data_IF_148185786988
#
_entry.id   IF_148185786988
#
_cell.length_a   1.000
_cell.length_b   1.000
_cell.length_c   1.000
_cell.angle_alpha   90.00
_cell.angle_beta   90.00
_cell.angle_gamma   90.00
#
_symmetry.space_group_name_H-M   'P 1'
#
loop_
_entity.id
_entity.type
_entity.pdbx_description
1 polymer ?
#
# COMPACT_ATOMS: atom_id res chain seq x y z
N UNK A 1 -20.77 2.41 14.00
CA UNK A 1 -19.29 2.54 13.75
C UNK A 1 -18.62 1.79 14.40
N UNK A 2 -17.04 0.88 14.06
CA UNK A 2 -16.57 0.23 15.05
C UNK A 2 -15.24 0.74 15.96
N UNK A 3 -14.36 0.49 17.15
CA UNK A 3 -14.08 1.36 17.93
C UNK A 3 -12.53 1.29 16.28
N UNK A 4 -11.46 2.53 16.57
CA UNK A 4 -10.28 2.58 16.35
C UNK A 4 -9.68 1.19 16.53
N UNK A 5 -9.38 0.68 17.33
CA UNK A 5 -8.33 -0.50 17.99
C UNK A 5 -8.28 -1.80 17.18
N UNK A 6 -9.99 -1.48 16.31
CA UNK A 6 -10.32 -2.93 15.64
C UNK A 6 -10.93 -2.52 14.00
N UNK A 7 -9.66 -1.29 13.38
CA UNK A 7 -10.16 -0.86 12.50
C UNK A 7 -9.20 -0.90 11.79
N UNK A 8 -9.13 -1.15 10.08
CA UNK A 8 -7.85 -1.72 9.29
C UNK A 8 -7.30 -0.33 8.43
N UNK A 9 -6.18 -0.18 8.45
CA UNK A 9 -4.96 1.14 8.35
C UNK A 9 -4.31 0.21 6.85
N UNK A 10 -3.97 0.82 5.88
CA UNK A 10 -3.40 0.72 4.40
C UNK A 10 -2.38 2.08 4.28
N UNK A 11 -1.35 1.01 3.70
CA UNK A 11 0.17 1.50 3.42
C UNK A 11 1.13 1.17 4.58
N UNK A 12 2.65 1.55 3.85
CA UNK A 12 3.64 1.38 5.02
C UNK A 12 4.52 0.45 4.74
N UNK A 13 4.98 -0.25 5.44
CA UNK A 13 6.57 -1.07 4.88
C UNK A 13 6.39 -2.51 4.80
N UNK A 14 5.09 -3.17 5.05
CA UNK A 14 4.46 -4.27 5.28
C UNK A 14 3.18 -4.45 4.36
N UNK A 15 2.92 -3.60 3.81
CA UNK A 15 1.52 -3.35 3.13
C UNK A 15 1.52 -3.01 1.92
N UNK A 16 1.07 -1.96 1.56
CA UNK A 16 1.33 -1.52 -0.04
C UNK A 16 1.94 -0.30 0.43
N UNK A 17 3.26 -0.70 -0.06
CA UNK A 17 4.62 0.07 -0.04
C UNK A 17 4.88 1.45 -0.58
N UNK A 18 3.55 1.39 -1.52
CA UNK A 18 4.04 3.02 -2.03
C UNK A 18 3.47 4.23 -1.21
N UNK A 19 2.43 3.76 -0.63
CA UNK A 19 2.13 4.84 0.40
C UNK A 19 3.18 4.90 1.73
N UNK A 20 2.79 5.63 2.74
CA UNK A 20 3.21 5.84 4.27
C UNK A 20 2.20 4.78 4.94
N UNK A 21 2.73 4.69 6.48
CA UNK A 21 1.50 3.69 6.90
C UNK A 21 0.42 4.52 7.33
N UNK A 22 -0.47 4.02 6.76
CA UNK A 22 -2.38 4.83 7.14
C UNK A 22 -2.53 5.66 6.33
N UNK A 23 -1.68 6.22 5.46
CA UNK A 23 -1.88 7.28 4.42
C UNK A 23 -2.81 6.96 3.39
N UNK A 24 -2.99 5.74 3.08
CA UNK A 24 -4.05 5.28 1.70
C UNK A 24 -5.28 4.96 2.26
N UNK A 25 -6.67 5.19 1.92
CA UNK A 25 -8.01 5.32 1.69
C UNK A 25 -8.34 6.43 2.62
N UNK A 26 -9.44 5.89 2.83
CA UNK A 26 -10.54 5.13 2.57
C UNK A 26 -11.04 5.27 0.77
N UNK A 27 -10.78 3.95 0.26
CA UNK A 27 -11.29 4.14 -1.34
C UNK A 27 -10.67 5.36 -2.02
N UNK A 28 -11.36 5.93 -2.71
CA UNK A 28 -10.90 7.36 -3.95
C UNK A 28 -10.65 8.19 -2.81
N UNK A 29 -11.10 8.70 -1.34
CA UNK A 29 -11.09 9.68 -0.75
C UNK A 29 -9.53 10.36 -0.51
N UNK A 30 -9.50 11.54 -0.92
CA UNK A 30 -9.08 12.33 -0.27
C UNK A 30 -9.06 12.82 1.26
N UNK A 31 -7.93 11.90 1.85
CA UNK A 31 -8.12 11.84 3.34
C UNK A 31 -7.01 13.56 3.97
N UNK A 32 -7.55 14.05 5.05
CA UNK A 32 -7.04 14.98 5.49
C UNK A 32 -6.39 14.57 7.02
N UNK A 33 -6.54 13.36 7.24
CA UNK A 33 -6.73 12.61 8.67
C UNK A 33 -5.40 12.55 8.51
N UNK A 34 -4.54 12.70 9.50
CA UNK A 34 -3.15 12.39 9.89
C UNK A 34 -3.36 10.39 10.28
N UNK A 35 -4.61 9.48 9.97
CA UNK A 35 -4.47 8.38 9.99
C UNK A 35 -5.58 7.99 9.16
N UNK A 36 -5.77 6.58 8.17
CA UNK A 36 -6.94 6.90 7.65
C UNK A 36 -7.41 4.91 7.71
N UNK A 37 -8.53 5.05 8.24
CA UNK A 37 -8.58 4.08 9.14
C UNK A 37 -10.36 3.71 8.23
N UNK A 38 -10.65 2.40 8.22
CA UNK A 38 -12.04 1.82 8.02
C UNK A 38 -12.28 0.62 8.33
N UNK A 39 -13.59 -0.58 8.03
CA UNK A 39 -14.12 -1.70 8.71
C UNK A 39 -13.78 -2.59 7.49
N UNK A 40 -13.47 -2.68 6.46
CA UNK A 40 -13.31 -3.85 5.15
C UNK A 40 -11.72 -3.28 4.55
N UNK A 41 -11.11 -4.38 3.73
CA UNK A 41 -9.68 -4.36 3.83
C UNK A 41 -9.68 -5.03 2.25
N UNK A 42 -9.31 -4.96 1.82
CA UNK A 42 -8.70 -5.84 0.17
C UNK A 42 -7.26 -5.27 0.40
N UNK A 43 -6.17 -6.63 0.46
CA UNK A 43 -4.63 -6.44 0.46
C UNK A 43 -3.85 -7.90 0.11
N UNK A 44 -3.58 -7.46 -1.30
CA UNK A 44 -2.92 -8.28 -2.12
C UNK A 44 -1.54 -8.06 -2.43
N UNK A 45 -0.22 -9.03 -2.28
CA UNK A 45 0.98 -9.13 -2.48
C UNK A 45 1.75 -9.68 -3.35
N UNK A 46 2.41 -9.59 -4.07
CA UNK A 46 3.01 -10.04 -5.38
C UNK A 46 4.60 -9.62 -4.88
N UNK A 47 5.35 -10.57 -4.65
CA UNK A 47 7.29 -10.31 -4.70
C UNK A 47 7.98 -11.50 -5.41
N UNK A 48 8.97 -11.27 -6.10
CA UNK A 48 9.74 -12.00 -6.91
C UNK A 48 10.95 -11.47 -6.25
N UNK A 49 11.62 -12.54 -5.44
CA UNK A 49 13.02 -12.58 -4.77
C UNK A 49 14.36 -13.25 -5.84
N UNK A 50 15.55 -12.53 -5.82
CA UNK A 50 16.64 -13.11 -6.91
C UNK A 50 17.47 -13.11 -6.04
N UNK A 51 18.92 -14.05 -6.50
CA UNK A 51 20.17 -13.63 -5.70
C UNK A 51 20.77 -12.52 -6.42
N UNK A 52 21.42 -11.97 -6.40
CA UNK A 52 22.55 -10.37 -6.41
C UNK A 52 24.18 -11.32 -6.73
N UNK A 53 24.61 -11.49 -5.29
CA UNK A 53 25.50 -11.66 -4.99
C UNK A 53 26.06 -11.92 -3.21
N UNK A 54 26.93 -13.01 -3.32
CA UNK A 54 26.83 -13.28 -1.64
C UNK A 54 25.64 -13.46 -0.93
N UNK A 55 25.28 -12.67 0.40
CA UNK A 55 24.13 -12.31 0.62
C UNK A 55 23.48 -11.29 0.61
N UNK A 56 23.53 -10.71 -1.11
CA UNK A 56 22.65 -9.41 -1.25
C UNK A 56 21.69 -9.99 -2.70
N UNK A 57 20.67 -10.06 -2.14
CA UNK A 57 19.52 -9.99 -2.89
C UNK A 57 18.60 -9.15 -3.26
N UNK A 58 17.94 -9.49 -4.64
CA UNK A 58 17.25 -8.18 -5.05
C UNK A 58 15.48 -8.82 -4.83
N UNK A 59 14.49 -7.76 -5.17
CA UNK A 59 13.33 -8.47 -5.42
C UNK A 59 12.48 -6.78 -6.32
N UNK A 60 11.58 -7.59 -7.00
CA UNK A 60 10.65 -6.90 -7.70
C UNK A 60 9.60 -7.18 -7.01
N UNK A 61 8.89 -5.86 -6.63
CA UNK A 61 6.63 -6.39 -5.62
C UNK A 61 5.91 -5.57 -6.81
N UNK A 62 4.99 -5.80 -6.15
CA UNK A 62 3.85 -5.39 -6.92
C UNK A 62 2.98 -5.40 -5.83
N UNK A 63 2.00 -4.46 -4.94
CA UNK A 63 1.62 -4.75 -4.01
C UNK A 63 0.11 -3.49 -4.39
N UNK A 64 -1.27 -4.57 -3.94
CA UNK A 64 -2.62 -3.91 -4.03
C UNK A 64 -3.63 -3.96 -3.23
N UNK A 65 -4.07 -2.72 -2.76
CA UNK A 65 -5.38 -2.93 -2.16
C UNK A 65 -5.37 -1.19 -1.69
N UNK A 66 -6.48 -1.57 -0.73
CA UNK A 66 -7.27 -0.45 -0.15
C UNK A 66 -8.20 -0.78 1.37
N UNK A 67 -8.80 0.38 1.54
CA UNK A 67 -9.74 0.51 2.51
C UNK A 67 -10.90 0.99 2.44
N UNK A 68 -12.29 0.36 3.06
CA UNK A 68 -13.96 1.24 3.16
C UNK A 68 -14.50 0.69 4.02
N UNK A 69 -15.34 1.43 3.99
CA UNK A 69 -16.40 0.79 5.23
C UNK A 69 -17.51 0.58 5.08
N UNK A 70 -17.54 -0.49 4.81
CA UNK A 70 -18.87 -1.99 5.06
C UNK A 70 -19.75 -2.15 5.91
N UNK A 71 -20.90 -1.16 5.17
CA UNK A 71 -22.31 -1.50 6.08
C UNK A 71 -21.68 -0.58 7.39
N UNK A 72 -21.33 0.41 7.43
CA UNK A 72 -21.40 1.86 8.12
C UNK A 72 -21.97 3.00 8.31
N UNK A 73 -21.90 3.62 9.07
CA UNK A 73 -22.62 5.00 9.06
C UNK A 73 -22.27 6.38 8.08
N UNK A 74 -21.14 5.33 7.64
CA UNK A 74 -20.53 6.72 6.90
C UNK A 74 -21.72 7.54 5.70
N UNK A 75 -20.98 8.79 5.32
CA UNK A 75 -22.55 9.50 4.43
C UNK A 75 -21.93 9.67 3.20
N UNK A 76 -20.66 9.69 2.91
CA UNK A 76 -19.55 9.76 2.02
C UNK A 76 -19.52 8.54 1.17
N UNK A 77 -19.85 8.18 -0.25
CA UNK A 77 -19.98 7.38 -0.93
C UNK A 77 -18.71 7.26 -1.40
N UNK A 78 -17.47 7.59 -1.27
CA UNK A 78 -15.89 7.41 -1.81
C UNK A 78 -15.37 6.94 -0.82
N UNK A 79 -15.77 6.75 0.61
CA UNK A 79 -15.25 6.58 1.68
C UNK A 79 -16.22 4.86 1.93
N UNK A 80 -17.28 4.45 1.00
CA UNK A 80 -17.87 3.31 1.14
C UNK A 80 -17.42 2.23 0.16
N UNK A 81 -17.91 0.79 0.71
CA UNK A 81 -17.87 -0.34 -0.11
C UNK A 81 -19.22 -0.94 -0.25
N UNK A 82 -19.67 -0.28 -1.59
CA UNK A 82 -21.56 -0.33 -2.10
C UNK A 82 -21.13 -1.69 -2.92
N UNK A 83 -20.18 -1.97 -3.67
CA UNK A 83 -20.06 -3.36 -4.73
C UNK A 83 -18.70 -3.15 -5.55
N UNK A 84 -18.58 -3.91 -6.61
CA UNK A 84 -17.67 -4.21 -7.54
C UNK A 84 -17.49 -3.17 -8.03
N UNK A 85 -17.89 -1.60 -8.53
CA UNK A 85 -17.72 -1.17 -8.97
C UNK A 85 -16.46 -0.26 -8.10
N UNK A 86 -15.91 -0.19 -6.62
CA UNK A 86 -15.18 0.45 -5.93
C UNK A 86 -14.06 -0.28 -5.86
N UNK A 87 -13.90 -1.41 -6.82
CA UNK A 87 -12.48 -2.25 -7.03
C UNK A 87 -12.00 -1.35 -7.49
N UNK A 88 -12.57 -0.55 -8.85
CA UNK A 88 -11.54 0.60 -9.16
C UNK A 88 -10.61 1.29 -8.71
N UNK A 89 -11.11 1.57 -7.21
CA UNK A 89 -10.50 2.27 -6.21
C UNK A 89 -9.29 1.43 -6.01
N UNK A 90 -8.90 0.08 -5.79
CA UNK A 90 -7.52 -0.16 -5.69
C UNK A 90 -6.27 0.38 -6.21
N UNK A 91 -5.65 0.46 -5.05
CA UNK A 91 -4.18 1.22 -5.43
C UNK A 91 -3.16 0.27 -5.74
N UNK A 92 -2.32 0.96 -6.69
CA UNK A 92 -1.54 0.07 -6.66
C UNK A 92 0.06 0.29 -6.86
N UNK A 93 0.69 -0.02 -5.87
CA UNK A 93 2.11 0.15 -5.70
C UNK A 93 3.41 -0.93 -6.61
N UNK A 94 4.13 -0.69 -7.16
CA UNK A 94 5.38 -1.59 -7.41
C UNK A 94 6.46 -0.94 -7.21
N UNK A 95 7.23 -1.93 -7.16
CA UNK A 95 8.81 -1.31 -6.54
C UNK A 95 9.86 -2.75 -6.73
N UNK A 96 11.18 -1.69 -6.32
CA UNK A 96 12.65 -2.60 -6.47
C UNK A 96 12.73 -2.37 -4.79
N UNK A 97 13.44 -4.03 -4.28
CA UNK A 97 14.17 -4.22 -3.14
C UNK A 97 15.42 -4.42 -2.88
N UNK A 98 16.70 -4.16 -2.12
CA UNK A 98 17.26 -4.55 -2.11
C UNK A 98 17.75 -5.00 -0.47
N UNK A 99 17.88 -6.59 -0.35
CA UNK A 99 17.75 -7.36 0.89
C UNK A 99 19.70 -7.61 0.78
N UNK A 100 19.94 -7.93 2.12
CA UNK A 100 21.25 -8.28 2.47
C UNK A 100 20.65 -9.51 4.13
N UNK A 101 21.14 -10.91 3.39
CA UNK A 101 20.76 -11.89 4.61
C UNK A 101 22.05 -12.06 4.93
N UNK A 102 22.14 -11.94 6.36
CA UNK A 102 22.85 -11.87 7.44
C UNK A 102 23.09 -14.11 8.34
N UNK A 103 21.79 -14.89 6.86
CA UNK A 103 21.64 -15.86 7.67
C UNK A 103 20.88 -16.25 8.95
N UNK A 104 21.10 -15.17 9.85
CA UNK A 104 19.68 -14.92 11.20
C UNK A 104 18.64 -14.05 11.09
N UNK A 105 19.09 -13.22 10.19
CA UNK A 105 18.28 -12.17 9.91
C UNK A 105 18.04 -11.26 8.25
N UNK A 106 17.29 -11.20 8.05
CA UNK A 106 17.15 -10.36 6.89
C UNK A 106 17.11 -9.02 6.97
N UNK A 107 18.14 -7.70 6.43
CA UNK A 107 17.92 -6.25 6.39
C UNK A 107 17.03 -6.07 4.58
N UNK A 108 16.28 -5.50 4.86
CA UNK A 108 15.40 -4.71 3.98
C UNK A 108 15.21 -3.43 3.68
N UNK A 109 15.80 -2.86 2.18
CA UNK A 109 15.66 -1.26 1.97
C UNK A 109 14.43 -1.32 0.58
N UNK A 110 13.17 -1.18 0.85
CA UNK A 110 12.23 -1.71 -0.78
C UNK A 110 11.96 -0.32 -1.06
N UNK A 111 11.93 0.48 -2.13
CA UNK A 111 11.66 1.90 -2.54
C UNK A 111 10.37 1.30 -3.44
N UNK A 112 8.80 1.90 -2.73
CA UNK A 112 7.84 1.89 -3.41
C UNK A 112 7.61 3.32 -4.41
N UNK A 113 6.77 3.15 -5.46
CA UNK A 113 6.25 3.60 -6.11
C UNK A 113 4.72 3.58 -6.62
N UNK A 114 4.11 4.60 -6.53
CA UNK A 114 2.52 4.69 -6.45
C UNK A 114 2.18 4.57 -8.32
N UNK A 115 1.96 3.24 -8.67
CA UNK A 115 1.42 2.96 -9.96
C UNK A 115 0.15 3.08 -10.48
N UNK A 116 -0.72 2.95 -9.52
CA UNK A 116 -2.36 3.66 -9.87
C UNK A 116 -2.32 3.74 -8.21
N UNK A 117 -2.92 5.73 -8.02
CA UNK A 117 -3.54 6.28 -7.02
C UNK A 117 -4.76 6.63 -6.88
N UNK A 118 -5.70 5.78 -6.16
CA UNK A 118 -7.44 6.15 -6.53
C UNK A 118 -7.46 7.54 -5.99
N UNK A 119 -6.78 8.25 -5.49
CA UNK A 119 -6.92 9.33 -4.68
C UNK A 119 -7.02 10.41 -6.02
N UNK A 120 -6.37 10.85 -6.88
CA UNK A 120 -6.40 10.78 -8.14
C UNK A 120 -7.65 10.90 -9.12
N UNK A 121 -8.10 12.16 -9.62
CA UNK A 121 -9.18 12.32 -10.71
C UNK A 121 -9.54 10.87 -11.41
N UNK A 122 -10.31 10.01 -11.99
CA UNK A 122 -10.20 8.99 -12.87
C UNK A 122 -9.74 9.31 -13.76
N UNK A 123 -9.04 10.11 -14.25
CA UNK A 123 -8.63 9.98 -15.73
C UNK A 123 -7.26 10.01 -15.34
N UNK A 124 -7.04 10.08 -14.27
CA UNK A 124 -5.14 11.03 -14.17
C UNK A 124 -4.50 10.08 -12.91
N UNK A 125 -5.06 8.18 -13.13
CA UNK A 125 -5.11 8.24 -11.88
C UNK A 125 -3.29 6.69 -12.05
N UNK A 126 -2.97 6.47 -13.17
CA UNK A 126 -1.82 6.21 -13.11
C UNK A 126 -0.58 6.16 -13.40
N UNK A 127 0.71 6.22 -13.14
CA UNK A 127 2.24 6.57 -13.18
C UNK A 127 2.57 7.77 -12.75
N UNK A 128 1.31 8.87 -12.60
CA UNK A 128 1.78 10.48 -12.54
C UNK A 128 2.86 10.74 -11.28
N UNK A 129 2.70 9.67 -10.22
CA UNK A 129 3.28 10.05 -8.81
C UNK A 129 4.73 8.79 -8.94
N UNK A 130 5.24 8.03 -10.48
CA UNK A 130 6.05 6.97 -10.32
C UNK A 130 7.34 8.07 -10.86
N UNK A 131 8.15 8.61 -9.98
CA UNK A 131 9.26 9.05 -9.97
C UNK A 131 10.05 8.96 -8.33
N UNK A 132 11.22 9.37 -8.37
CA UNK A 132 11.96 9.27 -6.91
C UNK A 132 11.71 10.07 -6.11
N UNK A 133 10.85 11.42 -6.43
CA UNK A 133 10.63 12.60 -5.66
C UNK A 133 9.36 11.70 -5.20
N UNK A 134 8.50 10.88 -5.28
CA UNK A 134 7.34 10.46 -4.75
C UNK A 134 7.24 9.29 -4.66
N UNK A 135 8.38 8.76 -4.46
CA UNK A 135 9.04 7.51 -4.38
C UNK A 135 8.93 7.08 -2.22
N UNK A 136 8.30 6.14 -1.82
CA UNK A 136 8.28 5.88 -0.52
C UNK A 136 9.42 4.90 -0.29
N UNK A 137 9.99 4.93 1.02
CA UNK A 137 11.44 4.75 1.19
C UNK A 137 10.77 3.85 2.36
N UNK A 138 11.19 2.49 2.42
CA UNK A 138 10.64 1.36 3.80
C UNK A 138 12.32 1.05 4.13
N UNK A 139 12.54 0.87 5.51
CA UNK A 139 13.60 -0.03 5.82
C UNK A 139 12.56 -1.05 7.13
N UNK A 140 13.57 -2.27 6.73
CA UNK A 140 12.55 -3.16 7.43
C UNK A 140 13.42 -4.17 8.22
N UNK A 141 13.65 -5.04 8.84
CA UNK A 141 14.27 -6.13 9.70
C UNK A 141 13.26 -7.46 9.22
N UNK A 142 13.75 -8.75 8.63
CA UNK A 142 13.01 -9.88 8.42
C UNK A 142 11.78 -9.24 7.17
N UNK A 143 11.38 -10.53 7.08
CA UNK A 143 10.38 -10.52 5.21
C UNK A 143 9.55 -10.07 6.06
N UNK A 144 8.19 -8.81 4.99
CA UNK A 144 7.47 -8.00 5.12
C UNK A 144 6.26 -8.94 5.33
N UNK A 145 6.12 -10.26 5.03
CA UNK A 145 4.74 -11.28 5.01
C UNK A 145 5.20 -12.62 4.55
#
# INVERSE_FOLDING_TARGET
SIPYTRSYFAGGANDIRGWRASDLGPGSSVSTLDFNEANFKLSFNLEYRFPIFGGFKGAFFADVGNIWNFKDDVLDPAFQFNGLEDLKELAVASGLGLRYDFGFFVIRFDTGFKTHNPERPANDRWFKEYNFANAVYNIGINYPF
#
